data_IF_755867924347
#
_entry.id   IF_755867924347
#
_cell.length_a   1.000
_cell.length_b   1.000
_cell.length_c   1.000
_cell.angle_alpha   90.00
_cell.angle_beta   90.00
_cell.angle_gamma   90.00
#
_symmetry.space_group_name_H-M   'P 1'
#
loop_
_entity.id
_entity.type
_entity.pdbx_description
1 polymer ?
#
# COMPACT_ATOMS: atom_id res chain seq x y z
N UNK A 1 -9.60 21.56 -9.91
CA UNK A 1 -10.32 20.26 -10.48
C UNK A 1 -9.85 19.13 -9.89
N UNK A 2 -10.60 18.72 -8.99
CA UNK A 2 -10.10 17.33 -8.25
C UNK A 2 -10.59 16.07 -9.41
N UNK A 3 -9.63 15.13 -9.32
CA UNK A 3 -10.30 13.81 -10.82
C UNK A 3 -10.84 13.51 -9.32
N UNK A 4 -12.12 12.83 -9.58
CA UNK A 4 -12.57 11.98 -8.34
C UNK A 4 -12.65 10.61 -9.36
N UNK A 5 -11.80 9.47 -8.42
CA UNK A 5 -11.51 8.12 -8.66
C UNK A 5 -12.18 7.17 -8.46
N UNK A 6 -13.25 7.73 -7.60
CA UNK A 6 -14.45 6.92 -7.33
C UNK A 6 -15.07 5.87 -8.18
N UNK A 7 -14.81 6.02 -9.32
CA UNK A 7 -15.54 5.42 -10.37
C UNK A 7 -14.53 4.18 -11.06
N UNK A 8 -13.74 3.92 -10.29
CA UNK A 8 -12.50 3.17 -10.61
C UNK A 8 -12.83 1.79 -9.38
N UNK A 9 -13.26 1.96 -8.49
CA UNK A 9 -13.55 0.68 -8.02
C UNK A 9 -14.97 -0.28 -7.63
N UNK A 10 -15.73 0.78 -8.97
CA UNK A 10 -16.84 -0.35 -9.41
C UNK A 10 -16.37 -1.77 -10.35
N UNK A 11 -15.21 -1.70 -10.69
CA UNK A 11 -15.19 -2.65 -11.89
C UNK A 11 -15.18 -4.14 -11.20
N UNK A 12 -16.44 -4.77 -10.66
CA UNK A 12 -16.79 -6.09 -9.65
C UNK A 12 -16.50 -7.00 -11.41
N UNK A 13 -15.65 -7.88 -11.00
CA UNK A 13 -15.30 -9.17 -12.03
C UNK A 13 -16.50 -9.81 -11.27
N UNK A 14 -17.05 -10.59 -12.22
CA UNK A 14 -18.02 -11.59 -12.25
C UNK A 14 -17.60 -12.63 -12.00
N UNK A 15 -17.13 -13.27 -10.99
CA UNK A 15 -16.98 -14.83 -11.18
C UNK A 15 -18.18 -15.76 -11.64
N UNK A 16 -18.50 -16.08 -12.60
CA UNK A 16 -19.43 -17.78 -12.54
C UNK A 16 -19.32 -18.37 -12.10
N UNK A 17 -19.87 -18.69 -10.67
CA UNK A 17 -19.99 -19.96 -10.00
C UNK A 17 -20.43 -21.46 -11.14
N UNK A 18 -19.24 -22.23 -10.53
CA UNK A 18 -19.77 -23.79 -11.12
C UNK A 18 -19.16 -24.57 -9.96
N UNK A 19 -20.76 -25.09 -9.23
CA UNK A 19 -20.52 -25.61 -8.23
C UNK A 19 -20.01 -27.43 -8.48
N UNK A 20 -19.03 -27.76 -7.91
CA UNK A 20 -18.99 -29.47 -7.29
C UNK A 20 -17.68 -29.81 -6.81
N UNK A 21 -18.32 -30.42 -5.50
CA UNK A 21 -17.75 -32.01 -4.62
C UNK A 21 -16.74 -32.45 -4.94
N UNK A 22 -16.25 -32.48 -3.29
CA UNK A 22 -15.77 -33.71 -2.74
C UNK A 22 -14.10 -33.57 -2.11
N UNK A 23 -14.11 -33.34 -1.02
CA UNK A 23 -13.51 -34.57 0.19
C UNK A 23 -11.63 -34.82 -0.77
N UNK A 24 -10.55 -33.84 0.08
CA UNK A 24 -9.50 -34.75 0.61
C UNK A 24 -8.69 -33.86 1.22
N UNK A 25 -8.71 -34.13 2.70
CA UNK A 25 -7.57 -33.61 3.91
C UNK A 25 -6.53 -33.71 3.65
N UNK A 26 -5.47 -33.17 3.54
CA UNK A 26 -3.95 -33.18 3.52
C UNK A 26 -3.32 -31.97 4.03
N UNK A 27 -2.62 -32.02 4.52
CA UNK A 27 -1.47 -31.39 5.80
C UNK A 27 -1.23 -30.11 4.80
N UNK A 28 -1.24 -28.98 6.26
CA UNK A 28 -0.58 -27.44 6.23
C UNK A 28 1.44 -28.23 6.46
N UNK A 29 1.32 -27.22 5.03
CA UNK A 29 3.17 -27.86 4.25
C UNK A 29 2.90 -25.89 3.71
N UNK A 30 3.42 -25.51 5.28
CA UNK A 30 3.65 -23.77 4.44
C UNK A 30 4.92 -23.74 3.69
N UNK A 31 4.83 -23.09 2.81
CA UNK A 31 5.82 -22.24 1.66
C UNK A 31 5.49 -21.65 0.16
N UNK A 32 5.00 -20.86 0.40
CA UNK A 32 4.65 -19.26 -0.06
C UNK A 32 5.79 -18.66 -0.04
N UNK A 33 6.60 -19.11 -1.66
CA UNK A 33 7.79 -18.59 -1.80
C UNK A 33 7.15 -16.91 -2.04
N UNK A 34 7.69 -15.84 -2.09
CA UNK A 34 7.36 -14.16 -2.78
C UNK A 34 7.68 -14.74 -4.12
N UNK A 35 6.14 -14.44 -4.56
CA UNK A 35 6.84 -13.88 -6.45
C UNK A 35 7.13 -13.55 -6.65
N UNK A 36 8.94 -13.63 -7.31
CA UNK A 36 9.43 -12.53 -7.72
C UNK A 36 8.81 -11.96 -9.07
N UNK A 37 8.79 -10.15 -8.83
CA UNK A 37 8.91 -9.24 -9.97
C UNK A 37 8.90 -9.76 -10.89
N UNK A 38 9.19 -10.63 -11.49
CA UNK A 38 9.52 -11.35 -12.92
C UNK A 38 8.31 -11.49 -13.56
N UNK A 39 7.10 -11.84 -12.88
CA UNK A 39 5.91 -12.67 -13.26
C UNK A 39 5.23 -11.39 -13.62
N UNK A 40 5.31 -10.08 -13.71
CA UNK A 40 4.34 -8.77 -13.62
C UNK A 40 4.66 -8.73 -15.27
N UNK A 41 4.19 -9.87 -16.35
CA UNK A 41 4.24 -9.76 -17.21
C UNK A 41 2.69 -9.28 -17.75
N UNK A 42 2.59 -8.04 -17.33
CA UNK A 42 1.23 -7.64 -18.06
C UNK A 42 1.15 -7.23 -19.53
N UNK A 43 0.03 -8.42 -19.78
CA UNK A 43 -0.72 -8.32 -21.15
C UNK A 43 0.01 -7.20 -22.34
N UNK A 44 0.17 -7.80 -23.09
CA UNK A 44 0.53 -7.10 -24.22
C UNK A 44 -0.57 -6.27 -25.29
N UNK A 45 -1.46 -5.84 -24.28
CA UNK A 45 -2.44 -4.77 -24.91
C UNK A 45 -2.23 -3.77 -24.08
N UNK A 46 -1.67 -2.76 -24.57
CA UNK A 46 -1.13 -1.65 -23.51
C UNK A 46 -2.68 -0.59 -23.75
N UNK A 47 -3.20 -0.34 -23.19
CA UNK A 47 -4.48 0.05 -22.95
C UNK A 47 -4.16 2.03 -24.07
N UNK A 48 -5.34 2.48 -24.52
CA UNK A 48 -5.58 3.46 -24.84
C UNK A 48 -5.16 4.54 -24.04
N UNK A 49 -5.03 4.98 -22.91
CA UNK A 49 -4.03 5.69 -22.43
C UNK A 49 -2.83 5.43 -22.03
N UNK A 50 -2.09 4.45 -21.57
CA UNK A 50 -0.92 4.19 -21.34
C UNK A 50 -0.12 4.24 -22.96
N UNK A 51 -1.02 4.14 -24.12
CA UNK A 51 0.20 4.52 -25.33
C UNK A 51 -0.24 6.02 -25.65
N UNK A 52 -1.14 6.54 -25.72
CA UNK A 52 -1.81 7.83 -25.54
C UNK A 52 -0.92 8.62 -24.83
N UNK A 53 -0.94 8.80 -23.61
CA UNK A 53 -0.37 9.74 -22.69
C UNK A 53 0.95 9.42 -22.08
N UNK A 54 1.40 8.12 -21.78
CA UNK A 54 2.67 7.76 -21.54
C UNK A 54 3.71 7.85 -22.72
N UNK A 55 3.20 7.17 -23.94
CA UNK A 55 4.13 6.68 -24.61
C UNK A 55 4.02 8.35 -26.34
N UNK A 56 3.18 8.75 -26.33
CA UNK A 56 2.79 9.94 -26.96
C UNK A 56 2.95 11.26 -27.00
N UNK A 57 2.42 11.16 -25.73
CA UNK A 57 2.42 12.90 -24.54
C UNK A 57 3.19 12.68 -23.61
N UNK A 58 4.30 12.03 -23.52
CA UNK A 58 5.71 12.24 -23.14
C UNK A 58 5.95 13.71 -21.73
N UNK A 59 6.05 14.83 -22.64
CA UNK A 59 5.99 16.18 -22.11
C UNK A 59 4.87 16.30 -21.21
N UNK A 60 3.50 15.80 -21.61
CA UNK A 60 1.96 16.20 -20.92
C UNK A 60 2.20 15.41 -19.63
N UNK A 61 2.79 14.12 -19.55
CA UNK A 61 3.03 13.05 -18.41
C UNK A 61 3.70 13.55 -17.39
N UNK A 62 4.95 14.19 -18.24
CA UNK A 62 6.61 14.70 -17.29
C UNK A 62 6.10 16.08 -16.51
N UNK A 63 4.95 16.72 -17.38
CA UNK A 63 5.13 18.49 -16.71
C UNK A 63 3.56 18.48 -15.69
N UNK A 64 3.04 17.70 -15.57
CA UNK A 64 1.56 17.33 -14.81
C UNK A 64 1.23 16.19 -14.44
N UNK A 65 1.07 15.01 -14.72
CA UNK A 65 1.40 14.20 -13.56
C UNK A 65 2.22 13.39 -12.82
N UNK A 66 3.59 13.63 -13.25
CA UNK A 66 4.63 13.06 -12.83
C UNK A 66 5.17 13.94 -11.70
N UNK A 67 5.32 15.00 -11.47
CA UNK A 67 5.35 15.99 -10.48
C UNK A 67 4.27 15.45 -8.83
N UNK A 68 3.14 15.49 -9.57
CA UNK A 68 2.13 14.70 -8.57
C UNK A 68 2.09 13.35 -7.50
N UNK A 69 3.40 12.68 -8.44
CA UNK A 69 3.62 11.17 -7.71
C UNK A 69 4.39 11.22 -6.74
N UNK A 70 4.01 10.85 -6.18
CA UNK A 70 5.70 10.71 -4.73
C UNK A 70 6.79 9.64 -5.11
N UNK A 71 7.64 9.36 -4.37
CA UNK A 71 8.38 8.32 -4.50
C UNK A 71 8.21 7.13 -4.77
N UNK A 72 7.76 6.56 -4.18
CA UNK A 72 6.74 5.34 -3.96
C UNK A 72 6.18 5.27 -5.12
N UNK A 73 5.01 5.98 -5.15
CA UNK A 73 4.56 5.71 -6.79
C UNK A 73 5.41 5.58 -7.91
N UNK A 74 6.86 6.65 -7.73
CA UNK A 74 7.54 6.57 -9.11
C UNK A 74 8.32 5.68 -8.82
N UNK A 75 8.44 4.80 -7.70
CA UNK A 75 9.41 3.54 -7.53
C UNK A 75 8.58 2.18 -8.49
N UNK A 76 7.42 2.18 -7.98
CA UNK A 76 5.86 1.43 -8.66
C UNK A 76 6.04 1.62 -9.95
N UNK A 77 5.72 2.96 -10.72
CA UNK A 77 5.59 3.12 -11.67
C UNK A 77 7.16 2.79 -12.78
N UNK A 78 8.13 2.73 -12.46
CA UNK A 78 9.47 2.13 -12.45
C UNK A 78 9.24 0.90 -12.38
N UNK A 79 8.34 -0.14 -12.07
CA UNK A 79 8.44 -1.48 -12.06
C UNK A 79 7.65 -2.07 -13.14
N UNK A 80 6.53 -1.38 -13.46
CA UNK A 80 5.67 -1.70 -15.02
C UNK A 80 6.08 -1.97 -16.24
N UNK A 81 7.59 -1.46 -16.63
CA UNK A 81 7.69 -1.41 -17.92
C UNK A 81 9.33 -1.00 -18.31
N UNK A 82 9.58 -1.21 -19.43
CA UNK A 82 10.90 -0.24 -19.83
C UNK A 82 10.38 1.01 -20.21
N UNK A 83 8.79 1.31 -21.03
CA UNK A 83 8.71 2.34 -21.34
C UNK A 83 8.63 3.41 -20.67
N UNK A 84 8.14 3.21 -18.86
CA UNK A 84 7.95 3.71 -17.76
C UNK A 84 9.29 4.26 -17.21
N UNK A 85 10.35 2.95 -17.06
CA UNK A 85 11.61 3.36 -17.12
C UNK A 85 12.08 4.98 -17.94
N UNK A 86 12.00 4.26 -19.26
CA UNK A 86 12.60 5.69 -20.14
C UNK A 86 11.63 6.90 -19.64
N UNK A 87 10.70 7.15 -19.54
CA UNK A 87 9.87 8.06 -19.72
C UNK A 87 10.64 8.64 -17.97
N UNK A 88 10.81 7.90 -17.03
CA UNK A 88 11.38 8.62 -15.68
C UNK A 88 12.91 9.05 -15.85
N UNK A 89 13.31 8.33 -17.04
CA UNK A 89 14.68 8.68 -17.51
C UNK A 89 14.46 9.92 -18.18
N UNK A 90 13.99 9.86 -19.00
CA UNK A 90 13.53 11.18 -19.83
C UNK A 90 13.34 12.66 -19.39
N UNK A 91 12.63 12.39 -17.51
CA UNK A 91 12.12 13.08 -16.86
C UNK A 91 13.67 13.49 -16.13
N UNK A 92 14.60 13.24 -15.98
CA UNK A 92 15.39 13.39 -15.39
C UNK A 92 15.55 12.24 -13.76
N UNK A 93 14.99 11.60 -13.91
CA UNK A 93 14.64 10.76 -12.10
C UNK A 93 15.65 9.67 -12.36
N UNK A 94 16.42 9.71 -11.62
CA UNK A 94 16.89 8.65 -11.71
C UNK A 94 17.09 7.37 -11.06
N UNK A 95 16.18 6.39 -12.32
CA UNK A 95 15.46 5.22 -11.28
C UNK A 95 16.00 4.22 -10.03
N UNK A 96 17.67 4.19 -10.48
CA UNK A 96 18.09 3.30 -9.47
C UNK A 96 18.43 3.81 -8.10
N UNK A 97 18.03 4.98 -7.54
CA UNK A 97 18.08 5.76 -6.71
C UNK A 97 16.70 5.85 -5.99
N UNK A 98 15.55 5.27 -6.37
CA UNK A 98 14.14 5.04 -6.00
C UNK A 98 14.08 3.69 -5.05
N UNK A 99 13.59 4.90 -4.13
CA UNK A 99 13.18 3.64 -3.24
C UNK A 99 11.19 3.20 -2.54
N UNK A 100 10.55 2.83 -2.15
CA UNK A 100 9.27 3.09 -1.48
C UNK A 100 9.48 2.67 -0.25
N UNK A 101 8.08 3.46 0.56
CA UNK A 101 8.04 3.20 1.95
C UNK A 101 6.25 3.06 2.04
N UNK A 102 5.99 2.39 2.83
CA UNK A 102 4.56 1.95 3.52
C UNK A 102 3.41 3.29 3.51
N UNK A 103 4.24 3.94 4.10
CA UNK A 103 3.90 5.44 5.05
C UNK A 103 3.52 6.67 3.71
N UNK A 104 4.02 6.09 2.39
CA UNK A 104 3.72 6.96 1.56
C UNK A 104 2.55 6.60 0.34
N UNK A 105 2.01 5.22 0.46
CA UNK A 105 1.19 4.64 -0.34
C UNK A 105 -0.13 5.76 -0.09
N UNK A 106 -0.51 6.02 -0.86
CA UNK A 106 -1.61 6.75 -1.64
C UNK A 106 -2.87 5.84 -1.93
N UNK A 107 -3.01 4.45 -2.14
CA UNK A 107 -4.15 3.73 -2.60
C UNK A 107 -4.19 2.28 -2.18
N UNK A 108 -4.86 1.73 -2.03
CA UNK A 108 -4.63 0.17 -1.75
C UNK A 108 -4.33 -0.32 -3.00
N UNK A 109 -4.42 -0.07 -4.21
CA UNK A 109 -3.78 -0.81 -5.31
C UNK A 109 -1.85 -0.85 -5.02
N UNK A 110 -1.68 0.76 -4.59
CA UNK A 110 -0.07 0.96 -4.16
C UNK A 110 0.14 0.08 -2.73
N UNK A 111 -0.92 0.27 -1.92
CA UNK A 111 0.09 -1.06 -0.89
C UNK A 111 -0.41 -1.89 -0.88
N UNK A 112 -1.24 -2.65 -1.94
CA UNK A 112 -1.06 -3.93 -2.50
C UNK A 112 0.28 -4.23 -2.54
N UNK A 113 0.63 -3.77 -3.69
CA UNK A 113 2.15 -3.82 -4.03
C UNK A 113 3.20 -4.05 -3.47
N UNK A 114 2.82 -2.97 -2.02
CA UNK A 114 3.93 -2.87 -1.19
C UNK A 114 3.98 -4.19 -0.49
N UNK A 115 3.03 -4.23 0.06
CA UNK A 115 2.53 -5.70 0.42
C UNK A 115 3.08 -7.20 -0.17
N UNK A 116 2.92 -7.27 -1.15
CA UNK A 116 3.53 -7.97 -2.36
C UNK A 116 5.00 -7.67 -2.62
N UNK A 117 5.60 -6.76 -1.77
CA UNK A 117 7.27 -6.89 -2.16
C UNK A 117 7.86 -6.59 -0.91
N UNK A 118 7.04 -6.85 0.51
CA UNK A 118 7.69 -6.71 1.78
C UNK A 118 8.42 -7.98 2.16
N UNK A 119 9.94 -8.30 2.33
CA UNK A 119 10.72 -9.21 2.74
C UNK A 119 10.12 -9.64 4.03
N UNK A 120 9.32 -10.37 4.37
CA UNK A 120 8.66 -10.78 5.34
C UNK A 120 9.59 -11.50 6.24
N UNK A 121 9.49 -11.43 7.85
CA UNK A 121 10.27 -12.01 8.67
C UNK A 121 12.26 -11.64 8.60
N UNK A 122 12.41 -10.47 8.19
CA UNK A 122 13.36 -9.69 7.83
C UNK A 122 13.62 -8.54 9.00
N UNK A 123 14.85 -8.63 10.40
CA UNK A 123 15.17 -7.81 10.99
C UNK A 123 15.10 -6.00 10.20
N UNK A 124 14.73 -5.37 10.89
CA UNK A 124 15.30 -3.92 10.68
C UNK A 124 16.10 -3.52 11.65
N UNK A 125 17.07 -2.78 11.21
CA UNK A 125 17.84 -1.97 12.10
C UNK A 125 17.84 -1.68 13.44
N UNK A 126 16.76 -1.35 14.07
CA UNK A 126 15.83 -1.23 15.22
C UNK A 126 15.65 -3.12 15.74
N UNK A 127 16.10 -3.89 15.38
CA UNK A 127 16.06 -5.56 16.01
C UNK A 127 14.58 -5.78 15.37
N UNK A 128 13.38 -4.67 15.35
CA UNK A 128 11.99 -5.34 15.18
C UNK A 128 12.02 -5.92 13.81
N UNK A 129 10.98 -6.98 14.23
CA UNK A 129 11.04 -7.69 12.81
C UNK A 129 10.08 -6.92 11.76
N UNK A 130 9.88 -7.06 10.43
CA UNK A 130 8.73 -6.66 9.65
C UNK A 130 7.79 -8.40 9.19
N UNK A 131 7.17 -7.84 10.81
CA UNK A 131 5.76 -8.69 10.53
C UNK A 131 4.39 -8.06 10.05
N UNK A 132 3.24 -8.33 10.37
CA UNK A 132 1.67 -7.95 10.04
C UNK A 132 1.68 -7.11 11.55
N UNK A 133 1.87 -7.18 12.27
CA UNK A 133 1.54 -6.00 13.00
C UNK A 133 2.78 -4.91 13.02
N UNK A 134 4.34 -4.75 12.18
CA UNK A 134 4.74 -3.89 12.07
C UNK A 134 4.16 -3.29 10.84
N UNK A 135 3.62 -4.09 9.82
CA UNK A 135 2.62 -3.51 8.63
C UNK A 135 1.49 -2.61 8.59
N UNK A 136 0.73 -3.18 9.60
CA UNK A 136 -0.43 -2.37 10.48
C UNK A 136 0.32 -1.12 11.02
N UNK A 137 1.17 -1.07 11.82
CA UNK A 137 1.72 0.33 11.83
C UNK A 137 1.97 1.07 11.41
N UNK A 138 2.86 0.89 9.98
CA UNK A 138 3.21 1.79 8.89
C UNK A 138 1.80 2.32 8.07
N UNK A 139 0.60 1.23 8.32
CA UNK A 139 -0.04 1.69 7.32
C UNK A 139 -0.86 2.80 7.93
N UNK A 140 -1.02 2.80 9.28
CA UNK A 140 -1.65 3.79 10.59
C UNK A 140 -1.12 5.28 10.22
N UNK A 141 0.33 4.76 10.09
CA UNK A 141 1.19 5.99 9.61
C UNK A 141 0.84 6.98 8.30
N UNK A 142 0.35 6.55 7.80
CA UNK A 142 -0.22 7.00 6.17
C UNK A 142 -1.04 8.11 6.71
N UNK A 143 -2.11 7.52 7.43
CA UNK A 143 -2.92 8.74 8.23
C UNK A 143 -4.33 8.43 7.26
N UNK A 144 -4.22 7.39 6.49
CA UNK A 144 -5.66 7.01 5.96
C UNK A 144 -6.57 5.45 6.40
N UNK A 145 -7.63 5.89 6.70
CA UNK A 145 -7.93 4.61 7.63
C UNK A 145 -8.39 3.96 6.84
N UNK A 146 -8.91 3.99 5.13
CA UNK A 146 -9.62 3.06 4.09
C UNK A 146 -8.61 2.06 4.41
N UNK A 147 -6.79 2.48 4.12
CA UNK A 147 -5.94 1.41 3.74
C UNK A 147 -5.78 0.48 5.05
N UNK A 148 -5.62 1.27 6.14
CA UNK A 148 -6.03 0.63 7.77
C UNK A 148 -7.20 -0.57 7.63
N UNK A 149 -8.30 -0.05 6.99
CA UNK A 149 -9.14 -1.31 6.80
C UNK A 149 -9.13 -2.16 6.01
N UNK A 150 -8.47 -2.36 5.12
CA UNK A 150 -8.04 -3.30 4.08
C UNK A 150 -7.12 -3.95 4.61
N UNK A 151 -5.89 -3.57 5.12
CA UNK A 151 -5.25 -4.43 5.92
C UNK A 151 -6.32 -5.81 6.89
N UNK A 152 -6.80 -5.03 7.73
CA UNK A 152 -7.01 -5.62 8.52
C UNK A 152 -8.48 -6.36 8.08
N UNK A 153 -9.25 -6.38 7.24
CA UNK A 153 -10.08 -6.81 7.03
C UNK A 153 -10.20 -7.68 5.36
N UNK A 154 -9.15 -7.00 5.12
CA UNK A 154 -8.34 -7.66 3.82
C UNK A 154 -7.40 -8.72 4.20
N UNK A 155 -6.36 -8.51 4.34
CA UNK A 155 -5.25 -9.01 4.46
C UNK A 155 -4.96 -9.92 6.33
N UNK A 156 -6.07 -9.70 7.07
CA UNK A 156 -6.27 -10.07 8.18
C UNK A 156 -5.47 -10.05 8.58
N UNK A 157 -4.38 -8.91 8.78
CA UNK A 157 -2.83 -8.52 9.32
C UNK A 157 -3.43 -8.63 11.19
N UNK A 158 -2.94 -8.92 11.60
CA UNK A 158 -2.39 -8.68 13.23
C UNK A 158 -1.76 -7.15 13.68
N UNK A 159 -2.17 -6.52 14.44
CA UNK A 159 -1.78 -5.08 15.11
C UNK A 159 -0.98 -5.40 16.39
N UNK A 160 -0.71 -4.11 16.95
CA UNK A 160 -0.39 -3.75 18.43
C UNK A 160 -0.16 -2.93 18.79
N UNK A 161 0.07 -2.36 20.05
CA UNK A 161 -0.20 -1.24 20.59
C UNK A 161 0.63 -0.01 19.89
N UNK A 162 1.53 -0.37 18.90
CA UNK A 162 1.85 0.73 17.93
C UNK A 162 1.32 1.16 16.84
N UNK A 163 0.39 0.42 16.49
CA UNK A 163 -0.47 1.16 15.61
C UNK A 163 -1.56 2.17 15.84
N UNK A 164 -2.02 1.70 17.25
CA UNK A 164 -3.19 2.67 17.71
C UNK A 164 -1.87 4.11 17.84
N UNK A 165 -0.81 3.86 18.17
CA UNK A 165 -0.17 5.21 18.82
C UNK A 165 0.42 6.02 17.36
N UNK A 166 0.31 5.22 16.49
CA UNK A 166 0.83 5.99 15.41
C UNK A 166 -0.55 7.12 14.82
N UNK A 167 -1.89 6.22 14.85
CA UNK A 167 -2.91 6.93 14.84
C UNK A 167 -3.19 8.27 15.70
N UNK A 168 -3.09 8.08 17.20
CA UNK A 168 -2.95 9.05 17.65
C UNK A 168 -1.96 10.04 17.27
N UNK A 169 -0.54 10.27 16.94
CA UNK A 169 0.92 10.98 16.89
C UNK A 169 0.20 11.99 15.31
N UNK A 170 -0.87 10.71 14.35
CA UNK A 170 -0.86 11.42 13.64
C UNK A 170 -2.76 12.50 13.92
N UNK A 171 -2.99 12.12 14.32
CA UNK A 171 -4.69 13.02 15.18
C UNK A 171 -5.74 12.64 14.62
N UNK A 172 -5.28 11.23 13.63
CA UNK A 172 -7.15 10.63 13.29
C UNK A 172 -7.74 9.94 14.36
N UNK A 173 -9.26 10.91 14.82
CA UNK A 173 -9.50 10.13 15.40
C UNK A 173 -10.58 9.12 15.13
N UNK A 174 -10.70 9.35 13.52
CA UNK A 174 -11.30 8.23 13.14
C UNK A 174 -10.94 6.86 13.24
N UNK A 175 -9.42 6.96 12.76
CA UNK A 175 -8.45 5.62 13.06
C UNK A 175 -8.58 5.11 14.18
N UNK A 176 -8.22 6.10 15.46
CA UNK A 176 -8.27 5.83 16.97
C UNK A 176 -9.79 5.06 16.99
N UNK A 177 -10.77 5.60 17.04
CA UNK A 177 -12.02 5.21 17.34
C UNK A 177 -12.05 3.40 16.95
N UNK A 178 -11.76 3.42 15.17
CA UNK A 178 -11.29 2.26 14.41
C UNK A 178 -10.65 0.91 15.26
N UNK A 179 -9.56 1.61 15.43
CA UNK A 179 -8.87 0.44 16.18
C UNK A 179 -9.16 0.15 17.76
N UNK A 180 -9.41 1.23 18.60
CA UNK A 180 -10.92 1.15 19.67
C UNK A 180 -11.43 -0.27 20.24
N UNK A 181 -12.42 0.51 18.96
CA UNK A 181 -13.70 -0.49 18.82
C UNK A 181 -13.55 -1.92 18.60
N UNK A 182 -12.44 -2.38 17.60
CA UNK A 182 -12.08 -3.47 16.74
C UNK A 182 -10.52 -4.11 18.03
N UNK A 183 -10.45 -3.80 18.97
CA UNK A 183 -9.62 -4.71 19.98
C UNK A 183 -8.13 -4.65 19.76
N UNK A 184 -7.48 -3.21 19.15
CA UNK A 184 -6.45 -3.32 19.21
C UNK A 184 -5.79 -2.84 20.35
N UNK A 185 -4.86 -3.37 20.89
CA UNK A 185 -3.95 -3.90 22.20
C UNK A 185 -3.64 -2.13 22.40
N UNK A 186 -4.20 -1.40 23.21
CA UNK A 186 -3.65 0.43 23.95
C UNK A 186 -3.23 0.25 24.85
N UNK A 187 -2.09 1.19 24.81
CA UNK A 187 -1.56 1.42 26.43
C UNK A 187 -1.70 3.38 26.25
N UNK A 188 -2.67 3.29 26.82
CA UNK A 188 -3.93 4.85 26.72
C UNK A 188 -2.32 6.31 27.07
N UNK A 189 -1.51 5.79 28.18
CA UNK A 189 -1.00 6.61 28.67
C UNK A 189 0.22 7.40 27.28
N UNK A 190 0.80 6.00 26.62
CA UNK A 190 1.45 6.35 25.37
C UNK A 190 1.06 7.12 24.16
N UNK A 191 -0.05 6.49 23.71
CA UNK A 191 -1.17 7.08 23.04
C UNK A 191 -1.57 8.37 23.19
N UNK A 192 -1.96 9.21 24.52
CA UNK A 192 -2.23 10.30 24.42
C UNK A 192 -0.50 11.05 24.68
N UNK A 193 0.71 10.35 25.05
CA UNK A 193 1.63 10.83 25.19
C UNK A 193 2.06 11.33 23.35
N UNK A 194 1.42 10.72 22.74
CA UNK A 194 1.67 10.62 21.29
C UNK A 194 0.50 11.88 20.43
N UNK A 195 -0.22 12.01 21.27
CA UNK A 195 -1.58 12.93 20.56
C UNK A 195 -0.90 14.13 21.06
N UNK A 196 -0.56 14.39 21.93
CA UNK A 196 -0.08 15.70 22.70
C UNK A 196 1.02 16.23 22.10
N UNK A 197 2.06 15.45 21.62
CA UNK A 197 3.37 15.28 20.60
C UNK A 197 2.87 16.08 19.97
N UNK A 198 2.09 15.28 19.01
CA UNK A 198 1.34 16.18 17.25
C UNK A 198 0.59 17.11 17.77
N UNK A 199 0.32 17.96 19.00
CA UNK A 199 -0.85 18.92 19.30
C UNK A 199 -2.16 18.31 18.50
N UNK A 200 -2.69 17.60 19.24
CA UNK A 200 -3.62 16.61 18.88
C UNK A 200 -4.65 16.53 20.23
N UNK A 201 -5.07 17.81 20.24
CA UNK A 201 -6.43 17.49 21.77
C UNK A 201 -7.78 17.15 21.83
N UNK A 202 -7.99 16.70 20.52
CA UNK A 202 -8.87 16.05 20.92
C UNK A 202 -8.94 14.56 20.44
N UNK A 203 -7.68 13.70 20.68
CA UNK A 203 -7.31 12.07 20.59
C UNK A 203 -7.14 12.10 21.84
#
# INVERSE_FOLDING_TARGET
>A
MVIDYSKWDTLKYSSSEEEDDEGEKEAFGSTRSALPLENLSLCSSSSPIWTGLVLHHKDIFVSHVLPKLNATDRFFFSKVGRESQDVLKYAGVNVSKLGWSIVECTSISTLELAWNNIPWGEKLESGRMKDQAWFCWQVAGTNKLELLKWAREVKHCEWDKQTIKAAAAKGNLEMLKYCFYNGCPCDKNASCKQAALGGHLDC
#
